data_IF_126242072981
#
_entry.id   IF_126242072981
#
_cell.length_a   1.000
_cell.length_b   1.000
_cell.length_c   1.000
_cell.angle_alpha   90.00
_cell.angle_beta   90.00
_cell.angle_gamma   90.00
#
_symmetry.space_group_name_H-M   'P 1'
#
loop_
_entity.id
_entity.type
_entity.pdbx_description
1 polymer ?
#
# COMPACT_ATOMS: atom_id res chain seq x y z
N UNK A 1 2.12 15.42 -2.54
CA UNK A 1 3.05 14.45 -2.41
C UNK A 1 3.03 13.39 -3.07
N UNK A 2 3.25 12.22 -3.88
CA UNK A 2 3.07 11.05 -3.40
C UNK A 2 3.69 10.08 -3.02
N UNK A 3 5.38 10.44 -2.70
CA UNK A 3 6.75 10.35 -1.96
C UNK A 3 7.38 11.37 -1.66
N UNK A 4 8.05 11.03 -0.62
CA UNK A 4 9.05 11.58 -0.26
C UNK A 4 10.28 10.88 0.26
N UNK A 5 11.43 11.67 -0.25
CA UNK A 5 12.76 10.97 0.24
C UNK A 5 13.67 11.50 0.89
N UNK A 6 14.00 10.91 1.99
CA UNK A 6 15.23 11.28 3.07
C UNK A 6 16.03 10.11 3.76
N UNK A 7 17.35 11.04 3.04
CA UNK A 7 18.38 9.56 3.03
C UNK A 7 18.47 8.55 2.45
N UNK A 8 18.43 7.29 2.37
CA UNK A 8 18.19 6.43 1.53
C UNK A 8 16.71 5.76 1.99
N UNK A 9 15.71 6.55 2.46
CA UNK A 9 14.31 6.16 2.60
C UNK A 9 13.56 6.89 1.74
N UNK A 10 12.58 6.11 1.12
CA UNK A 10 11.58 7.19 0.50
C UNK A 10 10.06 6.73 1.73
N UNK A 11 9.28 7.85 1.57
CA UNK A 11 8.04 7.34 2.53
C UNK A 11 7.08 8.18 1.33
N UNK A 12 5.67 7.21 1.48
CA UNK A 12 4.91 6.94 0.26
C UNK A 12 3.77 7.05 0.93
N UNK A 13 3.04 8.26 0.56
CA UNK A 13 1.78 8.86 1.23
C UNK A 13 0.68 7.21 1.00
N UNK A 14 -0.04 7.66 1.95
CA UNK A 14 -0.99 6.36 2.22
C UNK A 14 -1.97 6.41 0.74
N UNK A 15 -2.38 5.04 0.24
CA UNK A 15 -2.72 5.23 -1.02
C UNK A 15 -4.29 4.45 -0.47
N UNK A 16 -5.22 5.00 -1.16
CA UNK A 16 -6.62 4.33 -1.40
C UNK A 16 -6.59 3.74 -2.68
N UNK A 17 -7.88 2.85 -2.88
CA UNK A 17 -8.11 2.38 -4.16
C UNK A 17 -8.28 2.80 -5.00
N UNK A 18 -7.49 3.30 -5.84
CA UNK A 18 -8.14 4.03 -7.67
C UNK A 18 -7.27 3.30 -8.73
N UNK A 19 -8.23 3.69 -9.68
CA UNK A 19 -7.42 3.00 -10.72
C UNK A 19 -6.55 4.28 -11.16
N UNK A 20 -6.36 4.17 -13.12
CA UNK A 20 -5.18 4.86 -13.46
C UNK A 20 -6.04 5.95 -14.09
N UNK A 21 -7.86 6.17 -13.70
CA UNK A 21 -7.98 7.24 -14.12
C UNK A 21 -8.03 8.10 -13.29
N UNK A 22 -8.26 7.54 -11.90
CA UNK A 22 -8.10 8.20 -10.54
C UNK A 22 -9.48 8.17 -9.68
N UNK A 23 -10.04 7.42 -10.79
CA UNK A 23 -11.61 6.75 -10.13
C UNK A 23 -11.41 6.05 -8.71
N UNK A 24 -11.86 5.54 -7.54
CA UNK A 24 -12.39 4.59 -6.73
C UNK A 24 -12.47 3.67 -6.93
N UNK A 25 -11.61 2.40 -6.55
CA UNK A 25 -12.52 1.01 -7.47
C UNK A 25 -13.26 0.94 -5.75
N UNK A 26 -14.72 0.23 -6.18
CA UNK A 26 -15.39 -0.32 -5.90
C UNK A 26 -15.93 -1.40 -5.40
N UNK A 27 -15.01 -2.67 -5.42
CA UNK A 27 -14.92 -4.01 -5.89
C UNK A 27 -15.23 -4.37 -4.29
N UNK A 28 -15.05 -5.65 -4.20
CA UNK A 28 -14.44 -6.12 -2.63
C UNK A 28 -13.45 -5.73 -2.08
N UNK A 29 -13.24 -6.24 -1.18
CA UNK A 29 -11.98 -6.00 -0.21
C UNK A 29 -10.60 -6.40 -1.06
N UNK A 30 -10.82 -7.46 -1.37
CA UNK A 30 -9.61 -8.04 -2.52
C UNK A 30 -9.17 -6.92 -3.76
N UNK A 31 -10.21 -6.59 -4.54
CA UNK A 31 -10.27 -6.03 -5.34
C UNK A 31 -9.45 -4.58 -5.39
N UNK A 32 -9.56 -3.76 -3.85
CA UNK A 32 -9.17 -2.64 -3.28
C UNK A 32 -8.01 -2.88 -2.67
N UNK A 33 -7.33 -3.99 -2.41
CA UNK A 33 -6.54 -4.67 -2.02
C UNK A 33 -5.55 -4.09 -2.83
N UNK A 34 -5.65 -4.92 -4.26
CA UNK A 34 -4.74 -5.08 -5.29
C UNK A 34 -5.00 -3.77 -6.06
N UNK A 35 -5.63 -2.92 -5.87
CA UNK A 35 -5.75 -1.14 -6.72
C UNK A 35 -4.88 -0.51 -5.82
N UNK A 36 -4.78 -0.76 -3.98
CA UNK A 36 -3.94 0.16 -3.37
C UNK A 36 -2.74 -0.19 -3.88
N UNK A 37 -1.92 -1.63 -3.74
CA UNK A 37 -0.71 -2.09 -4.22
C UNK A 37 -0.38 -1.50 -5.42
N UNK A 38 -1.24 -1.62 -6.77
CA UNK A 38 -0.66 -1.28 -8.00
C UNK A 38 -0.45 0.09 -8.25
N UNK A 39 -0.92 1.04 -7.15
CA UNK A 39 -0.66 2.52 -6.86
C UNK A 39 0.53 2.34 -6.23
N UNK A 40 1.02 1.96 -5.10
CA UNK A 40 2.56 1.89 -4.75
C UNK A 40 3.35 1.23 -5.26
N UNK A 41 2.99 0.24 -6.23
CA UNK A 41 4.10 -0.08 -7.22
C UNK A 41 4.40 1.05 -8.29
N UNK A 42 3.16 1.71 -8.76
CA UNK A 42 3.53 2.81 -9.88
C UNK A 42 4.42 3.60 -9.10
N UNK A 43 4.04 4.18 -7.62
CA UNK A 43 5.24 5.26 -7.52
C UNK A 43 6.25 4.79 -6.97
N UNK A 44 6.57 3.42 -6.28
CA UNK A 44 7.87 2.94 -6.34
C UNK A 44 8.66 3.42 -7.83
N UNK A 45 8.00 2.70 -8.96
CA UNK A 45 8.74 2.81 -10.02
C UNK A 45 9.27 4.08 -10.57
N UNK A 46 8.98 4.94 -10.06
CA UNK A 46 8.95 6.64 -10.39
C UNK A 46 9.90 6.78 -9.70
N UNK A 47 10.40 6.30 -8.70
CA UNK A 47 11.26 6.65 -7.80
C UNK A 47 12.82 5.34 -8.24
N UNK A 48 12.46 4.46 -8.80
CA UNK A 48 13.33 3.34 -9.39
C UNK A 48 13.52 2.50 -7.92
N UNK A 49 12.51 2.28 -8.20
CA UNK A 49 12.30 1.27 -6.94
C UNK A 49 10.82 0.22 -6.80
N UNK A 50 10.66 -1.07 -6.17
CA UNK A 50 10.14 -2.15 -6.07
C UNK A 50 9.62 -1.90 -4.82
N UNK A 51 8.64 -3.48 -4.95
CA UNK A 51 7.95 -3.86 -3.44
C UNK A 51 9.05 -4.34 -2.22
N UNK A 52 10.25 -4.97 -3.47
CA UNK A 52 11.24 -5.96 -2.80
C UNK A 52 11.53 -4.31 -1.68
N UNK A 53 11.69 -3.78 -2.56
CA UNK A 53 12.72 -2.61 -1.37
C UNK A 53 11.74 -1.85 -0.03
N UNK A 54 10.68 -2.51 -0.58
CA UNK A 54 9.15 -1.96 1.03
C UNK A 54 10.09 -2.86 1.92
N UNK A 55 10.27 -2.12 3.38
CA UNK A 55 10.65 -2.24 4.86
C UNK A 55 9.31 -2.42 5.89
N UNK A 56 8.67 -1.26 5.64
CA UNK A 56 7.75 -1.40 6.49
C UNK A 56 6.50 -0.70 5.52
N UNK A 57 4.98 -1.58 6.10
CA UNK A 57 3.70 -0.94 5.73
C UNK A 57 2.95 -1.10 7.47
N UNK A 58 1.65 0.33 6.38
CA UNK A 58 0.57 0.46 7.87
C UNK A 58 -0.47 0.17 7.08
N UNK A 59 -1.27 -0.57 7.54
CA UNK A 59 -2.45 -1.00 6.35
C UNK A 59 -4.00 -0.28 7.96
N UNK A 60 -4.70 0.68 6.97
CA UNK A 60 -5.75 0.61 7.55
C UNK A 60 -7.31 0.12 7.04
N UNK A 61 -7.58 -0.98 7.50
CA UNK A 61 -9.15 -1.73 7.14
C UNK A 61 -10.11 -0.63 7.68
N UNK A 62 -11.13 -0.20 7.16
CA UNK A 62 -12.59 0.65 7.70
C UNK A 62 -13.13 -0.71 8.31
N UNK A 63 -12.91 -1.83 8.59
CA UNK A 63 -13.89 -3.12 9.38
C UNK A 63 -12.68 -4.57 9.38
N UNK A 64 -12.09 -4.64 10.74
CA UNK A 64 -11.46 -5.60 10.97
C UNK A 64 -11.86 -7.25 10.99
N UNK A 65 -13.26 -7.15 10.37
CA UNK A 65 -13.75 -8.69 9.82
C UNK A 65 -13.37 -8.76 8.93
N UNK A 66 -12.41 -7.84 7.64
CA UNK A 66 -12.44 -8.14 6.53
C UNK A 66 -10.84 -8.26 6.22
N UNK A 67 -10.13 -9.00 7.58
CA UNK A 67 -8.60 -8.98 7.74
C UNK A 67 -8.20 -10.03 6.70
N UNK A 68 -8.97 -11.34 7.03
CA UNK A 68 -8.56 -12.21 6.31
C UNK A 68 -8.53 -12.79 4.92
N UNK A 69 -9.65 -11.98 3.91
CA UNK A 69 -9.42 -11.78 2.69
C UNK A 69 -8.53 -11.05 2.32
N UNK A 70 -8.73 -9.52 2.82
CA UNK A 70 -7.29 -8.76 2.99
C UNK A 70 -5.73 -9.36 2.69
N UNK A 71 -5.91 -10.27 4.39
CA UNK A 71 -4.43 -10.67 4.08
C UNK A 71 -4.28 -11.73 3.04
N UNK A 72 -5.08 -12.55 2.04
CA UNK A 72 -5.10 -13.51 1.30
C UNK A 72 -4.34 -12.79 0.25
N UNK A 73 -5.26 -11.37 -0.31
CA UNK A 73 -4.59 -10.50 -1.52
C UNK A 73 -3.50 -9.78 -0.80
N UNK A 74 -3.18 -9.04 0.11
CA UNK A 74 -1.85 -9.02 0.07
C UNK A 74 -0.65 -10.01 0.50
N UNK A 75 -1.18 -11.10 0.15
CA UNK A 75 0.15 -12.12 0.60
C UNK A 75 0.89 -12.32 -1.33
N UNK A 76 -0.37 -12.04 -1.76
CA UNK A 76 0.14 -12.27 -3.01
C UNK A 76 1.05 -11.07 -3.68
N UNK A 77 1.77 -10.53 -2.89
CA UNK A 77 2.46 -9.25 -3.54
C UNK A 77 3.64 -9.08 -2.68
N UNK A 78 3.10 -9.04 -1.55
CA UNK A 78 4.62 -9.71 -0.09
C UNK A 78 4.85 -11.06 0.54
N UNK A 79 6.07 -11.05 0.90
CA UNK A 79 6.43 -12.42 1.39
C UNK A 79 5.65 -12.54 2.66
N UNK A 80 5.73 -13.63 3.31
CA UNK A 80 4.80 -14.06 4.47
C UNK A 80 5.92 -13.00 5.45
N UNK A 81 6.93 -13.37 5.94
CA UNK A 81 7.54 -12.83 6.74
C UNK A 81 8.30 -11.26 6.96
N UNK A 82 7.70 -10.55 5.13
CA UNK A 82 8.75 -9.49 5.27
C UNK A 82 7.64 -8.84 4.10
N UNK A 83 7.61 -7.16 4.60
CA UNK A 83 8.14 -6.19 5.72
C UNK A 83 7.57 -6.65 6.48
N UNK A 84 7.35 -5.67 7.49
CA UNK A 84 7.02 -5.67 8.89
C UNK A 84 5.59 -4.63 8.78
N UNK A 85 4.77 -5.03 9.38
CA UNK A 85 3.65 -4.39 8.90
C UNK A 85 2.67 -4.19 10.48
N UNK A 86 2.02 -3.18 10.51
CA UNK A 86 1.01 -2.99 11.02
C UNK A 86 -0.62 -2.76 10.61
N UNK A 87 -1.87 -3.64 10.97
CA UNK A 87 -3.06 -3.34 10.23
C UNK A 87 -4.15 -3.02 11.26
N UNK A 88 -4.39 -1.87 11.16
CA UNK A 88 -5.78 -0.86 12.13
C UNK A 88 -6.84 -0.97 11.29
N UNK A 89 -7.98 -0.62 12.45
CA UNK A 89 -9.61 -0.26 12.19
C UNK A 89 -9.50 1.23 12.00
N UNK A 90 -10.09 1.78 10.84
CA UNK A 90 -10.08 3.09 10.62
C UNK A 90 -11.17 3.55 9.94
N UNK A 91 -11.95 4.61 10.31
CA UNK A 91 -12.87 5.37 9.34
C UNK A 91 -11.91 6.03 8.27
N UNK A 92 -11.79 5.45 6.45
CA UNK A 92 -11.37 6.06 5.99
C UNK A 92 -12.13 6.66 5.02
N UNK A 93 -11.42 8.03 4.40
CA UNK A 93 -11.66 8.90 3.09
C UNK A 93 -12.71 8.28 2.05
N UNK A 94 -13.77 8.88 1.23
CA UNK A 94 -14.10 8.35 0.27
C UNK A 94 -14.71 7.11 0.36
N UNK A 95 -15.13 6.40 1.32
CA UNK A 95 -15.46 5.18 2.03
C UNK A 95 -15.28 4.40 1.46
N UNK A 96 -13.68 3.86 1.59
CA UNK A 96 -12.78 3.15 0.70
C UNK A 96 -13.08 2.12 2.14
N UNK A 97 -12.72 0.61 1.58
CA UNK A 97 -12.04 -0.47 2.67
C UNK A 97 -10.88 -0.72 3.64
N UNK A 98 -9.83 -0.01 2.75
CA UNK A 98 -8.24 -0.02 2.52
C UNK A 98 -7.69 1.24 2.37
N UNK A 99 -6.73 1.57 3.20
CA UNK A 99 -5.89 2.62 2.82
C UNK A 99 -3.97 1.59 3.30
N UNK A 100 -3.22 1.75 2.39
CA UNK A 100 -1.73 1.16 2.32
C UNK A 100 -0.98 2.31 2.55
N UNK A 101 0.01 2.09 3.45
CA UNK A 101 1.40 3.37 3.87
C UNK A 101 2.76 2.39 3.56
N UNK A 102 3.32 2.73 2.73
CA UNK A 102 4.59 1.67 2.80
C UNK A 102 5.55 2.81 3.17
N UNK A 103 7.21 2.62 3.53
CA UNK A 103 8.61 2.97 3.52
C UNK A 103 8.98 2.08 3.49
N UNK A 104 9.99 2.61 1.95
CA UNK A 104 10.97 1.63 1.26
C UNK A 104 12.39 2.44 1.67
N UNK A 105 13.46 1.09 1.65
CA UNK A 105 14.72 1.51 1.55
C UNK A 105 15.41 1.12 0.46
N UNK A 106 15.83 2.06 -0.34
CA UNK A 106 16.84 2.44 -1.61
C UNK A 106 18.60 2.75 -1.42
N UNK A 107 18.83 2.59 -0.49
CA UNK A 107 19.77 3.31 -0.38
C UNK A 107 20.67 4.40 -0.84
N UNK A 108 21.83 4.55 -1.64
CA UNK A 108 22.51 5.70 -2.62
C UNK A 108 21.68 5.64 -3.87
N UNK A 109 20.87 5.14 -4.01
CA UNK A 109 20.41 4.91 -5.75
C UNK A 109 19.28 5.89 -6.23
N UNK A 110 19.49 6.61 -7.11
CA UNK A 110 19.16 7.37 -7.82
C UNK A 110 18.23 7.61 -8.72
#
# INVERSE_FOLDING_TARGET
SRATRAGGFLFLSGQIPMDADGKVVRGDIREQTHAAIARIKDTLALANASLADVVRVTVWLADLAQFADFNEAYREHFPADFPTRSTVEARLALEVDVEIEVQAWVGDRT
#
